data_IF_950707252795
#
_entry.id   IF_950707252795
#
_cell.length_a   1.000
_cell.length_b   1.000
_cell.length_c   1.000
_cell.angle_alpha   90.00
_cell.angle_beta   90.00
_cell.angle_gamma   90.00
#
_symmetry.space_group_name_H-M   'P 1'
#
loop_
_entity.id
_entity.type
_entity.pdbx_description
1 polymer ?
#
# COMPACT_ATOMS: atom_id res chain seq x y z
N UNK A 1 43.92 7.21 -1.00
CA UNK A 1 42.51 7.07 -2.28
C UNK A 1 42.40 6.04 -2.67
N UNK A 2 40.92 4.76 -2.14
CA UNK A 2 40.84 3.94 -2.80
C UNK A 2 39.37 4.47 -4.13
N UNK A 3 39.89 4.44 -5.14
CA UNK A 3 38.99 4.29 -6.40
C UNK A 3 37.66 4.19 -6.02
N UNK A 4 36.70 4.59 -6.22
CA UNK A 4 35.32 4.28 -6.76
C UNK A 4 35.54 3.13 -8.15
N UNK A 5 34.68 2.38 -8.89
CA UNK A 5 33.76 2.14 -9.69
C UNK A 5 32.65 1.35 -9.60
N UNK A 6 31.64 1.59 -9.16
CA UNK A 6 30.05 1.07 -9.23
C UNK A 6 29.69 1.74 -11.09
N UNK A 7 29.70 1.07 -12.00
CA UNK A 7 28.93 1.08 -12.92
C UNK A 7 28.07 0.94 -13.24
N UNK A 8 26.80 0.88 -12.06
CA UNK A 8 25.29 0.95 -11.95
C UNK A 8 24.92 0.62 -13.26
N UNK A 9 25.36 -0.27 -14.21
CA UNK A 9 24.19 -0.16 -15.62
C UNK A 9 23.49 -0.87 -14.90
N UNK A 10 22.00 0.35 -15.11
CA UNK A 10 20.73 0.47 -15.18
C UNK A 10 20.48 -0.10 -16.03
N UNK A 11 19.72 -1.51 -15.65
CA UNK A 11 19.30 -2.39 -16.64
C UNK A 11 17.96 -1.78 -16.95
N UNK A 12 18.11 -1.15 -18.09
CA UNK A 12 16.34 -0.67 -18.34
C UNK A 12 15.39 -1.77 -18.77
N UNK A 13 14.55 -1.45 -17.41
CA UNK A 13 13.03 -1.82 -17.41
C UNK A 13 12.23 -1.48 -18.48
N UNK A 14 11.73 -3.04 -18.87
CA UNK A 14 10.58 -2.69 -20.04
C UNK A 14 9.43 -1.27 -19.60
N UNK A 15 9.08 -0.55 -20.18
CA UNK A 15 7.87 0.65 -19.76
C UNK A 15 6.50 0.23 -19.16
N UNK A 16 5.80 0.31 -18.41
CA UNK A 16 4.82 0.14 -17.67
C UNK A 16 3.96 -0.78 -18.75
N UNK A 17 2.77 -1.21 -18.58
CA UNK A 17 1.58 -1.54 -19.52
C UNK A 17 0.89 -0.32 -19.38
N UNK A 18 0.07 -0.17 -20.06
CA UNK A 18 -0.58 1.56 -19.99
C UNK A 18 -1.98 1.03 -18.64
N UNK A 19 -3.01 -0.06 -19.35
CA UNK A 19 -3.96 -0.55 -18.51
C UNK A 19 -3.69 -1.28 -17.19
N UNK A 20 -4.49 -1.12 -16.28
CA UNK A 20 -4.99 -1.68 -14.90
C UNK A 20 -4.86 -3.60 -15.62
N UNK A 21 -4.11 -4.25 -15.37
CA UNK A 21 -4.46 -5.62 -15.69
C UNK A 21 -3.67 -6.63 -14.89
N UNK A 22 -3.68 -7.83 -15.14
CA UNK A 22 -2.64 -9.14 -15.18
C UNK A 22 -1.26 -8.40 -15.31
N UNK A 23 -1.26 -8.65 -16.60
CA UNK A 23 0.13 -7.89 -17.16
C UNK A 23 0.71 -6.43 -16.31
N UNK A 24 0.05 -5.53 -16.11
CA UNK A 24 0.77 -4.95 -15.33
C UNK A 24 1.05 -4.90 -14.16
N UNK A 25 -0.04 -6.12 -13.60
CA UNK A 25 0.54 -6.18 -12.13
C UNK A 25 1.88 -7.60 -12.04
N UNK A 26 1.89 -8.36 -13.30
CA UNK A 26 3.00 -8.96 -13.10
C UNK A 26 4.56 -7.88 -13.61
N UNK A 27 4.10 -7.35 -14.19
CA UNK A 27 5.01 -6.01 -14.71
C UNK A 27 5.72 -5.89 -13.60
N UNK A 28 4.73 -4.84 -12.55
CA UNK A 28 5.10 -4.32 -11.12
C UNK A 28 6.38 -5.65 -10.43
N UNK A 29 5.46 -6.81 -10.22
CA UNK A 29 6.14 -8.14 -9.66
C UNK A 29 7.70 -7.92 -9.83
N UNK A 30 7.76 -8.33 -11.16
CA UNK A 30 9.28 -8.40 -12.06
C UNK A 30 9.87 -7.25 -11.70
N UNK A 31 9.30 -5.90 -11.44
CA UNK A 31 10.63 -5.08 -11.50
C UNK A 31 10.70 -4.75 -9.66
N UNK A 32 10.03 -4.72 -9.04
CA UNK A 32 10.12 -4.41 -7.49
C UNK A 32 10.87 -5.51 -7.02
N UNK A 33 10.45 -7.04 -7.50
CA UNK A 33 11.13 -7.89 -6.79
C UNK A 33 12.63 -7.74 -7.13
N UNK A 34 12.41 -7.42 -8.35
CA UNK A 34 14.10 -7.32 -8.70
C UNK A 34 15.09 -6.18 -7.92
N UNK A 35 14.26 -4.86 -7.88
CA UNK A 35 15.06 -4.33 -6.90
C UNK A 35 15.10 -4.76 -5.61
N UNK A 36 14.41 -4.93 -4.78
CA UNK A 36 14.25 -5.76 -3.44
C UNK A 36 15.55 -6.58 -3.27
N UNK A 37 16.01 -7.38 -4.52
CA UNK A 37 16.76 -8.32 -4.38
C UNK A 37 18.14 -7.57 -4.14
N UNK A 38 18.63 -6.25 -4.33
CA UNK A 38 19.20 -5.86 -4.25
C UNK A 38 19.70 -4.68 -3.26
N UNK A 39 18.41 -3.87 -2.65
CA UNK A 39 18.12 -3.24 -1.92
C UNK A 39 19.20 -3.22 -0.85
N UNK A 40 20.05 -2.27 -0.40
CA UNK A 40 20.52 -2.49 1.22
C UNK A 40 19.74 -2.55 1.81
N UNK A 41 20.03 -3.62 2.87
CA UNK A 41 19.60 -3.94 4.37
C UNK A 41 18.83 -2.16 5.17
N UNK A 42 17.94 -2.59 5.53
CA UNK A 42 17.57 -0.97 6.52
C UNK A 42 17.80 -1.27 7.46
N UNK A 43 18.50 -0.02 8.59
CA UNK A 43 18.94 -0.32 9.82
C UNK A 43 17.71 0.80 10.31
N UNK A 44 17.75 0.77 11.91
CA UNK A 44 17.70 2.07 13.12
C UNK A 44 17.76 3.43 12.51
N UNK A 45 18.92 3.19 11.93
CA UNK A 45 19.40 4.94 11.31
C UNK A 45 18.46 5.82 10.16
N UNK A 46 17.99 4.56 9.81
CA UNK A 46 16.62 4.90 8.50
C UNK A 46 15.67 5.32 8.95
N UNK A 47 15.50 6.72 9.10
CA UNK A 47 13.83 7.20 9.96
C UNK A 47 13.18 6.93 8.94
N UNK A 48 11.96 6.18 9.54
CA UNK A 48 10.51 5.73 8.76
C UNK A 48 10.71 3.89 7.98
N UNK A 49 9.87 3.26 8.06
CA UNK A 49 9.82 1.85 7.14
C UNK A 49 10.51 1.94 5.85
N UNK A 50 11.17 0.94 5.43
CA UNK A 50 12.15 0.42 4.10
C UNK A 50 11.53 -0.92 3.51
N UNK A 51 11.89 -0.80 2.58
CA UNK A 51 11.80 -2.25 2.14
C UNK A 51 13.26 -3.11 2.18
N UNK A 52 12.90 -4.30 2.77
CA UNK A 52 14.10 -5.05 3.55
C UNK A 52 14.86 -5.90 1.66
N UNK A 53 15.81 -5.81 1.90
CA UNK A 53 16.54 -6.94 0.84
C UNK A 53 15.87 -8.65 0.78
N UNK A 54 15.39 -8.55 -0.22
CA UNK A 54 14.79 -9.73 -1.02
C UNK A 54 13.30 -9.88 -0.14
N UNK A 55 12.40 -8.74 -0.08
CA UNK A 55 11.04 -8.47 -0.40
C UNK A 55 10.46 -8.99 -1.46
N UNK A 56 9.45 -9.96 -1.44
CA UNK A 56 9.29 -10.61 -2.34
C UNK A 56 7.36 -10.18 -2.23
N UNK A 57 6.54 -10.47 -3.21
CA UNK A 57 5.07 -10.24 -3.16
C UNK A 57 4.64 -11.79 -2.78
N UNK A 58 3.59 -11.68 -2.01
CA UNK A 58 3.09 -13.41 -1.15
C UNK A 58 2.22 -14.25 -2.23
N UNK A 59 2.35 -13.78 -3.16
CA UNK A 59 1.50 -14.40 -3.93
C UNK A 59 0.13 -13.74 -4.43
N UNK A 60 -0.96 -14.69 -5.07
CA UNK A 60 -2.21 -13.96 -5.13
C UNK A 60 -3.04 -15.27 -4.37
N UNK A 61 -4.13 -14.37 -3.62
CA UNK A 61 -5.32 -14.89 -3.56
C UNK A 61 -6.50 -15.51 -4.16
N UNK A 62 -6.83 -16.99 -3.94
CA UNK A 62 -8.19 -17.60 -4.69
C UNK A 62 -9.42 -17.01 -4.41
N UNK A 63 -10.38 -16.91 -5.21
CA UNK A 63 -11.74 -16.39 -5.00
C UNK A 63 -12.52 -17.01 -4.05
N UNK A 64 -12.28 -17.92 -3.91
CA UNK A 64 -12.81 -18.56 -2.51
C UNK A 64 -12.14 -18.13 -1.22
N UNK A 65 -10.90 -17.57 -0.37
CA UNK A 65 -10.16 -17.36 0.00
C UNK A 65 -10.66 -15.64 0.23
N UNK A 66 -10.66 -14.91 -1.06
CA UNK A 66 -11.07 -13.62 -0.98
C UNK A 66 -12.56 -13.29 -0.35
N UNK A 67 -13.58 -14.82 -0.65
CA UNK A 67 -14.71 -14.06 -0.25
C UNK A 67 -14.93 -14.33 1.62
N UNK A 68 -13.75 -15.62 1.83
CA UNK A 68 -13.73 -15.96 3.01
C UNK A 68 -13.02 -13.99 3.91
N UNK A 69 -12.36 -13.46 2.94
CA UNK A 69 -11.81 -12.21 3.92
C UNK A 69 -12.80 -11.03 4.36
N UNK A 70 -13.47 -10.93 3.04
CA UNK A 70 -14.75 -10.21 2.53
C UNK A 70 -15.79 -10.52 3.36
N UNK A 71 -16.31 -11.42 3.53
CA UNK A 71 -16.94 -12.30 4.97
C UNK A 71 -16.22 -11.49 6.36
N UNK A 72 -15.29 -11.78 6.33
CA UNK A 72 -14.28 -11.82 8.05
C UNK A 72 -14.42 -10.21 8.18
N UNK A 73 -14.11 -9.49 7.13
CA UNK A 73 -13.96 -7.85 7.71
C UNK A 73 -15.46 -7.19 7.11
N UNK A 74 -16.53 -7.81 6.87
CA UNK A 74 -17.49 -6.97 6.25
C UNK A 74 -17.48 -6.16 5.07
N UNK A 75 -16.44 -5.99 4.25
CA UNK A 75 -16.23 -5.33 2.89
C UNK A 75 -16.43 -6.54 2.16
N UNK A 76 -16.68 -5.01 1.04
CA UNK A 76 -16.57 -6.59 -0.21
C UNK A 76 -15.59 -5.30 -1.14
N UNK A 77 -15.15 -6.46 -2.01
CA UNK A 77 -13.63 -5.35 -2.49
C UNK A 77 -13.97 -5.60 -4.17
N UNK A 78 -13.94 -4.03 -4.40
CA UNK A 78 -14.57 -4.07 -5.98
C UNK A 78 -13.33 -4.82 -6.65
N UNK A 79 -14.03 -4.99 -8.59
CA UNK A 79 -13.17 -5.84 -9.00
C UNK A 79 -11.57 -5.68 -9.38
N UNK A 80 -11.31 -4.09 -9.36
CA UNK A 80 -9.86 -3.97 -9.52
C UNK A 80 -8.76 -4.38 -8.38
N UNK A 81 -9.66 -3.87 -6.98
CA UNK A 81 -8.84 -4.68 -6.35
C UNK A 81 -8.57 -5.98 -5.58
N UNK A 82 -9.65 -7.07 -5.91
CA UNK A 82 -9.86 -8.22 -6.22
C UNK A 82 -8.41 -8.55 -7.16
N UNK A 83 -8.96 -8.13 -8.04
CA UNK A 83 -7.67 -8.35 -9.08
C UNK A 83 -6.35 -8.25 -8.77
N UNK A 84 -5.96 -7.20 -7.92
CA UNK A 84 -4.57 -6.86 -7.16
C UNK A 84 -4.35 -8.20 -6.20
N UNK A 85 -5.75 -8.68 -5.19
CA UNK A 85 -5.17 -9.47 -4.32
C UNK A 85 -5.00 -10.64 -4.69
N UNK A 86 -5.61 -11.06 -6.07
CA UNK A 86 -5.88 -12.23 -6.72
C UNK A 86 -3.90 -12.34 -7.36
N UNK A 87 -3.67 -11.51 -7.42
CA UNK A 87 -1.84 -11.79 -8.49
C UNK A 87 -0.99 -11.24 -7.10
N UNK A 88 -0.78 -10.00 -6.28
CA UNK A 88 0.00 -9.87 -5.65
C UNK A 88 -0.05 -9.77 -3.99
N UNK A 89 -1.46 -9.65 -3.57
CA UNK A 89 -1.91 -9.75 -2.69
C UNK A 89 -1.18 -9.19 -1.09
N UNK A 90 0.09 -9.09 -0.93
CA UNK A 90 0.91 -8.51 0.27
C UNK A 90 2.25 -8.79 0.32
N UNK A 91 3.28 -8.44 0.72
CA UNK A 91 4.60 -7.87 0.66
C UNK A 91 5.18 -8.84 2.12
N UNK A 92 6.43 -9.68 2.11
CA UNK A 92 7.17 -10.23 2.63
C UNK A 92 8.52 -10.49 2.48
N UNK A 93 9.37 -10.10 3.76
CA UNK A 93 9.36 -9.76 5.32
C UNK A 93 8.60 -8.78 5.04
N UNK A 94 8.24 -8.02 6.52
CA UNK A 94 7.61 -6.44 6.37
C UNK A 94 8.69 -5.84 6.78
N UNK A 95 8.44 -4.29 6.73
CA UNK A 95 9.60 -3.42 6.31
C UNK A 95 9.65 -3.50 7.23
N UNK A 96 11.41 -2.78 7.76
CA UNK A 96 11.93 -2.52 8.92
C UNK A 96 12.62 -0.87 8.60
N UNK A 97 12.72 -0.28 10.31
CA UNK A 97 12.99 1.13 10.00
C UNK A 97 13.37 1.83 11.47
N UNK A 98 13.70 2.69 12.06
CA UNK A 98 13.93 3.10 12.78
C UNK A 98 12.78 4.50 13.67
N UNK A 99 12.74 4.45 14.28
CA UNK A 99 11.66 5.67 15.14
C UNK A 99 12.09 6.22 16.19
N UNK A 100 11.82 7.19 16.59
CA UNK A 100 12.75 7.73 17.74
C UNK A 100 11.53 7.19 19.53
N UNK A 101 11.89 6.57 20.36
CA UNK A 101 11.48 5.93 21.65
C UNK A 101 10.21 6.92 21.77
N UNK A 102 9.15 6.39 22.47
CA UNK A 102 7.59 7.37 22.67
C UNK A 102 8.56 8.86 24.01
N UNK A 103 9.58 8.35 24.46
CA UNK A 103 10.23 9.86 24.69
C UNK A 103 11.49 10.42 24.50
N UNK A 104 11.63 10.17 23.11
CA UNK A 104 12.76 10.97 22.14
C UNK A 104 14.24 10.94 22.40
N UNK A 105 14.64 9.90 23.11
CA UNK A 105 15.29 9.81 23.86
C UNK A 105 16.67 8.59 23.43
N UNK A 106 16.12 7.88 22.07
CA UNK A 106 17.05 6.72 21.24
C UNK A 106 16.13 6.42 20.13
N UNK A 107 16.74 6.24 19.49
CA UNK A 107 16.04 5.90 17.96
C UNK A 107 15.93 3.64 18.34
N UNK A 108 14.82 3.83 17.68
CA UNK A 108 14.54 2.11 18.19
C UNK A 108 14.00 1.37 16.51
N UNK A 109 14.50 0.68 16.44
CA UNK A 109 13.89 -0.34 15.29
C UNK A 109 12.49 -0.69 15.44
N UNK A 110 12.07 -0.74 14.22
CA UNK A 110 10.60 -1.22 14.51
C UNK A 110 10.31 -2.07 13.17
N UNK A 111 9.11 -2.58 13.17
CA UNK A 111 8.86 -3.62 11.94
C UNK A 111 7.32 -2.88 11.62
N UNK A 112 6.98 -3.04 10.12
CA UNK A 112 5.72 -2.06 9.82
C UNK A 112 5.56 -3.25 8.81
N UNK A 113 4.40 -3.12 8.61
CA UNK A 113 4.05 -3.88 7.36
C UNK A 113 3.95 -3.35 5.91
N UNK A 114 4.17 -3.99 5.13
CA UNK A 114 4.26 -3.59 3.52
C UNK A 114 2.94 -3.67 3.15
N UNK A 115 2.17 -3.78 1.74
CA UNK A 115 0.93 -4.51 1.52
C UNK A 115 0.38 -5.23 2.53
N UNK A 116 -0.53 -5.06 3.21
CA UNK A 116 -1.48 -5.81 4.34
C UNK A 116 -1.74 -7.37 3.40
N UNK A 117 -1.22 -8.18 4.36
CA UNK A 117 -1.68 -9.62 4.87
C UNK A 117 -2.98 -9.65 4.65
N UNK A 118 -4.11 -10.20 4.06
CA UNK A 118 -5.35 -10.05 4.64
C UNK A 118 -5.92 -11.06 5.59
N UNK A 119 -4.76 -12.86 5.48
CA UNK A 119 -4.76 -13.61 6.12
C UNK A 119 -4.22 -13.75 7.54
N UNK A 120 -2.87 -12.72 7.99
CA UNK A 120 -2.01 -12.52 8.95
C UNK A 120 -2.27 -11.36 9.73
N UNK A 121 -2.54 -10.51 9.10
CA UNK A 121 -1.83 -8.80 8.84
C UNK A 121 -3.64 -8.22 10.49
N UNK A 122 -4.24 -9.13 10.60
CA UNK A 122 -5.59 -8.88 11.42
C UNK A 122 -5.64 -7.71 12.07
N UNK A 123 -4.35 -7.48 13.09
CA UNK A 123 -4.68 -6.47 14.29
C UNK A 123 -4.14 -5.09 13.59
N UNK A 124 -3.62 -5.57 12.12
CA UNK A 124 -2.95 -3.77 11.79
C UNK A 124 -4.32 -3.48 11.16
N UNK A 125 -4.69 -4.42 10.35
CA UNK A 125 -5.92 -4.16 9.25
C UNK A 125 -6.86 -3.43 10.14
N UNK A 126 -7.44 -4.16 11.18
CA UNK A 126 -8.54 -3.65 12.12
C UNK A 126 -8.03 -1.95 12.81
N UNK A 127 -7.00 -2.12 12.50
CA UNK A 127 -6.79 -0.95 13.53
C UNK A 127 -6.81 0.05 12.21
N UNK A 128 -6.01 -0.10 11.24
CA UNK A 128 -6.56 1.14 9.55
C UNK A 128 -7.78 1.39 9.68
N UNK A 129 -9.04 0.49 9.49
CA UNK A 129 -10.14 0.68 9.59
C UNK A 129 -10.72 1.65 10.53
N UNK A 130 -10.14 0.93 11.48
CA UNK A 130 -10.88 1.78 12.62
C UNK A 130 -10.46 2.96 13.04
N UNK A 131 -9.19 3.26 12.32
CA UNK A 131 -8.73 5.19 12.25
C UNK A 131 -9.40 5.78 11.49
N UNK A 132 -9.37 4.63 9.93
CA UNK A 132 -9.98 6.17 9.11
C UNK A 132 -11.37 5.64 9.46
N UNK A 133 -12.04 5.35 9.83
CA UNK A 133 -13.54 5.16 10.23
C UNK A 133 -13.84 6.17 11.47
N UNK A 134 -12.84 6.18 12.10
CA UNK A 134 -13.10 7.31 13.06
C UNK A 134 -12.76 9.23 12.29
N UNK A 135 -11.53 8.91 11.43
CA UNK A 135 -11.05 10.32 10.68
C UNK A 135 -12.91 10.75 9.82
N UNK A 136 -12.73 9.39 8.95
CA UNK A 136 -14.29 9.91 8.44
C UNK A 136 -15.49 10.40 8.88
N UNK A 137 -15.64 10.33 10.09
CA UNK A 137 -16.73 10.52 11.24
C UNK A 137 -16.06 12.20 11.69
N UNK A 138 -15.19 12.80 12.13
CA UNK A 138 -15.26 14.05 12.19
C UNK A 138 -14.75 14.85 11.25
N UNK A 139 -14.07 14.48 10.36
CA UNK A 139 -13.80 15.37 9.13
C UNK A 139 -15.15 16.23 8.72
N UNK A 140 -14.67 17.56 8.87
CA UNK A 140 -15.75 18.50 8.07
C UNK A 140 -15.44 17.96 6.68
N UNK A 141 -16.98 17.98 6.05
CA UNK A 141 -17.08 17.69 4.64
C UNK A 141 -17.67 19.54 3.94
N UNK A 142 -16.28 20.11 3.97
CA UNK A 142 -16.54 21.54 3.77
C UNK A 142 -16.06 22.29 2.42
N UNK A 143 -15.47 21.33 1.92
CA UNK A 143 -14.62 22.16 0.80
C UNK A 143 -15.25 21.28 -0.74
N UNK A 144 -14.55 20.17 -0.92
CA UNK A 144 -14.15 18.98 -2.08
C UNK A 144 -15.51 18.92 -2.92
N UNK A 145 -14.86 18.63 -4.09
CA UNK A 145 -16.12 18.03 -5.11
C UNK A 145 -16.76 16.87 -4.49
N UNK A 146 -15.78 15.63 -4.23
CA UNK A 146 -15.76 14.65 -4.23
C UNK A 146 -16.28 13.93 -2.74
N UNK A 147 -15.70 15.12 -1.46
CA UNK A 147 -16.08 15.05 -0.36
C UNK A 147 -17.74 15.26 -0.19
N UNK A 148 -18.77 16.03 -0.58
CA UNK A 148 -19.91 15.86 -1.41
C UNK A 148 -20.62 15.26 -1.77
N UNK A 149 -19.85 14.43 -3.27
CA UNK A 149 -20.23 12.98 -3.77
C UNK A 149 -20.03 11.94 -2.16
N UNK A 150 -19.22 11.93 -1.32
CA UNK A 150 -19.52 10.65 -0.69
C UNK A 150 -20.08 10.79 0.70
N UNK A 151 -20.84 12.14 0.98
CA UNK A 151 -21.50 12.64 1.89
C UNK A 151 -23.09 12.51 1.15
N UNK A 152 -22.85 12.56 0.36
CA UNK A 152 -24.38 11.83 -0.47
C UNK A 152 -24.66 10.05 -0.42
N UNK A 153 -23.41 9.58 -0.75
CA UNK A 153 -24.01 7.84 -0.76
C UNK A 153 -24.40 7.39 0.83
N UNK A 154 -25.25 6.68 0.40
CA UNK A 154 -26.28 5.98 1.42
C UNK A 154 -26.37 4.39 1.12
N UNK A 155 -25.93 3.44 2.01
CA UNK A 155 -24.43 3.69 2.32
C UNK A 155 -23.64 4.23 2.31
N UNK A 156 -22.25 4.49 2.74
CA UNK A 156 -20.84 4.65 2.90
C UNK A 156 -20.35 3.96 2.77
N UNK A 157 -20.16 3.75 1.46
CA UNK A 157 -18.63 2.66 1.10
C UNK A 157 -18.19 2.80 1.72
N UNK A 158 -17.54 1.39 1.84
CA UNK A 158 -16.38 1.36 2.81
C UNK A 158 -14.84 1.25 2.36
N UNK A 159 -14.06 1.93 3.47
CA UNK A 159 -12.48 2.10 2.83
C UNK A 159 -11.83 0.60 3.53
N UNK A 160 -11.00 0.19 2.01
CA UNK A 160 -10.46 -1.07 2.57
C UNK A 160 -8.96 -0.24 2.37
N UNK A 161 -8.11 -0.61 3.46
CA UNK A 161 -6.40 -0.28 3.80
C UNK A 161 -5.59 -1.01 2.56
N UNK A 162 -4.76 -0.51 2.11
CA UNK A 162 -3.81 -1.39 0.93
C UNK A 162 -2.04 -0.88 1.68
N UNK A 163 -1.58 0.39 1.93
CA UNK A 163 -0.40 0.33 2.15
C UNK A 163 -0.63 1.82 3.03
N UNK A 164 -0.35 1.61 4.20
CA UNK A 164 0.06 2.97 5.03
C UNK A 164 -0.68 3.50 5.68
N UNK A 165 -1.02 4.95 4.28
CA UNK A 165 -2.55 6.13 4.76
C UNK A 165 -2.94 5.75 3.58
N UNK A 166 -3.15 4.46 2.92
CA UNK A 166 -3.84 4.38 1.47
C UNK A 166 -4.91 3.54 1.66
N UNK A 167 -6.29 3.91 1.37
CA UNK A 167 -7.24 3.45 1.33
C UNK A 167 -8.24 3.51 -0.14
N UNK A 168 -8.30 2.06 -0.69
CA UNK A 168 -9.38 2.05 -2.04
C UNK A 168 -10.96 2.03 -1.45
N UNK A 169 -11.47 2.76 -2.33
CA UNK A 169 -13.28 3.33 -1.66
C UNK A 169 -13.98 1.66 -2.27
N UNK A 170 -14.70 0.53 -1.81
CA UNK A 170 -15.20 0.00 -1.88
C UNK A 170 -16.63 -0.01 -2.81
N UNK A 171 -16.20 1.14 -4.07
CA UNK A 171 -17.50 0.95 -4.74
C UNK A 171 -16.64 1.07 -6.55
N UNK A 172 -17.37 1.29 -7.65
CA UNK A 172 -16.87 1.79 -8.47
C UNK A 172 -16.21 2.60 -9.57
N UNK A 173 -16.37 3.96 -8.29
CA UNK A 173 -15.08 5.65 -8.75
C UNK A 173 -13.72 4.95 -8.60
N UNK A 174 -13.09 3.74 -8.36
CA UNK A 174 -11.92 3.40 -8.14
C UNK A 174 -10.83 3.91 -7.60
N UNK A 175 -11.49 5.06 -6.58
CA UNK A 175 -10.30 6.06 -5.98
C UNK A 175 -9.22 5.66 -5.28
N UNK A 176 -8.32 6.15 -5.08
CA UNK A 176 -7.46 5.49 -3.71
C UNK A 176 -7.19 7.43 -3.01
N UNK A 177 -7.81 7.03 -1.92
CA UNK A 177 -7.57 7.93 -0.99
C UNK A 177 -6.85 8.48 -0.10
N UNK A 178 -5.73 9.39 -0.20
CA UNK A 178 -5.05 9.30 1.18
C UNK A 178 -5.50 9.81 2.42
N UNK A 179 -5.19 9.44 3.56
CA UNK A 179 -6.06 9.96 4.84
C UNK A 179 -4.77 9.83 6.16
N UNK A 180 -4.81 10.81 6.19
CA UNK A 180 -3.63 11.01 7.59
C UNK A 180 -4.54 12.06 8.59
N UNK A 181 -4.58 11.44 10.04
CA UNK A 181 -5.10 12.22 11.05
C UNK A 181 -6.37 13.08 10.59
N UNK A 182 -6.45 13.92 10.34
CA UNK A 182 -8.18 14.33 10.27
C UNK A 182 -7.74 15.41 8.54
N UNK A 183 -7.15 14.96 7.47
CA UNK A 183 -6.63 15.03 6.59
C UNK A 183 -7.29 14.01 5.45
N UNK A 184 -8.14 14.07 4.51
CA UNK A 184 -8.41 12.99 3.57
C UNK A 184 -8.88 13.83 2.01
N UNK A 185 -8.07 13.15 0.99
CA UNK A 185 -7.62 13.64 -0.62
C UNK A 185 -8.16 12.64 -1.06
N UNK A 186 -8.37 12.54 -2.24
CA UNK A 186 -8.50 11.59 -3.64
C UNK A 186 -6.72 12.05 -3.54
N UNK A 187 -5.96 10.63 -3.66
CA UNK A 187 -4.32 10.43 -3.81
C UNK A 187 -4.24 10.26 -5.68
N UNK A 188 -4.86 9.37 -5.96
CA UNK A 188 -5.25 9.13 -7.38
C UNK A 188 -6.44 8.53 -8.06
N UNK A 189 -6.45 8.27 -8.99
CA UNK A 189 -8.34 8.05 -9.56
C UNK A 189 -8.28 6.59 -10.02
N UNK A 190 -7.03 5.68 -9.73
CA UNK A 190 -7.19 4.42 -9.46
C UNK A 190 -5.92 3.35 -9.39
N UNK A 191 -5.67 2.13 -9.06
CA UNK A 191 -4.69 1.66 -8.60
C UNK A 191 -3.56 1.59 -9.65
N UNK A 192 -3.80 1.53 -11.22
CA UNK A 192 -3.02 1.42 -12.01
C UNK A 192 -2.23 2.93 -11.69
N UNK A 193 -2.38 4.06 -11.27
CA UNK A 193 -1.72 4.96 -11.18
C UNK A 193 -0.88 5.28 -9.82
N UNK A 194 -1.87 4.56 -8.60
CA UNK A 194 -1.39 4.37 -7.83
C UNK A 194 -0.38 4.17 -7.73
N UNK A 195 0.13 2.62 -8.12
CA UNK A 195 0.91 1.62 -7.30
C UNK A 195 2.55 1.87 -7.77
N UNK A 196 2.90 2.42 -8.84
CA UNK A 196 3.99 3.33 -9.12
C UNK A 196 4.79 4.28 -8.33
N UNK A 197 3.19 5.23 -7.88
CA UNK A 197 3.55 6.38 -6.65
C UNK A 197 3.81 6.09 -5.57
N UNK A 198 3.13 5.13 -5.55
CA UNK A 198 3.66 4.70 -3.89
C UNK A 198 5.10 3.69 -4.07
N UNK A 199 5.54 2.92 -4.89
CA UNK A 199 6.76 2.12 -5.54
C UNK A 199 7.91 2.97 -6.24
N UNK A 200 7.61 3.95 -6.03
CA UNK A 200 8.63 5.08 -6.91
C UNK A 200 10.07 4.44 -6.56
N UNK A 201 10.47 4.74 -4.95
CA UNK A 201 11.23 4.56 -4.49
C UNK A 201 12.66 3.15 -5.24
N UNK A 202 11.69 2.26 -5.53
CA UNK A 202 11.93 0.84 -6.06
C UNK A 202 11.84 0.66 -7.29
N UNK A 203 10.84 1.85 -8.48
CA UNK A 203 11.13 1.31 -9.53
C UNK A 203 11.91 2.77 -10.08
N UNK A 204 12.74 3.23 -9.77
CA UNK A 204 13.28 4.32 -10.21
C UNK A 204 15.05 3.40 -10.17
#
# INVERSE_FOLDING_TARGET
>A
MPTVPADHHARATAPPPAGFGVDFLRWLRQVTERTWAEVEEPTAADCGARWRRGTRWTGGLDDATITQVERRYGVRFPSHYRLFVKTLHSTTPWMLGGDFSRYGDRLAEYEAPGFYDWLHDGPQIRDAMRKVAHTMRELPFDGQDWQKTWTRRDPKPALIPVFGHRYVVADDSQWVLSIVEYDATIFVSNLRDYLPIELEDVLS
#
